data_IF_083211774083
#
_entry.id   IF_083211774083
#
_cell.length_a   1.000
_cell.length_b   1.000
_cell.length_c   1.000
_cell.angle_alpha   90.00
_cell.angle_beta   90.00
_cell.angle_gamma   90.00
#
_symmetry.space_group_name_H-M   'P 1'
#
loop_
_entity.id
_entity.type
_entity.pdbx_description
1 polymer ?
#
# COMPACT_ATOMS: atom_id res chain seq x y z
N UNK A 1 67.08 30.73 -10.55
CA UNK A 1 65.96 30.92 -10.56
C UNK A 1 64.95 30.49 -11.45
N UNK A 2 64.46 29.26 -11.22
CA UNK A 2 63.51 28.53 -11.89
C UNK A 2 62.23 29.15 -11.53
N UNK A 3 61.52 29.38 -13.24
CA UNK A 3 59.76 29.65 -12.45
C UNK A 3 59.55 28.49 -13.86
N UNK A 4 58.86 27.54 -13.25
CA UNK A 4 58.12 26.42 -13.95
C UNK A 4 56.81 26.50 -14.63
N UNK A 5 56.70 27.39 -15.77
CA UNK A 5 55.32 27.92 -16.81
C UNK A 5 54.88 26.02 -16.74
N UNK A 6 54.01 25.65 -15.76
CA UNK A 6 53.48 24.35 -16.56
C UNK A 6 52.29 24.77 -17.65
N UNK A 7 51.93 24.64 -18.63
CA UNK A 7 50.96 25.15 -19.03
C UNK A 7 50.22 23.77 -19.65
N UNK A 8 48.46 23.76 -18.74
CA UNK A 8 47.79 22.83 -19.23
C UNK A 8 47.82 22.60 -20.50
N UNK A 9 48.04 20.83 -20.56
CA UNK A 9 47.64 20.12 -21.89
C UNK A 9 47.60 18.73 -21.68
N UNK A 10 46.00 18.43 -20.94
CA UNK A 10 45.99 17.35 -20.47
C UNK A 10 44.13 16.84 -20.33
N UNK A 11 43.58 17.80 -21.07
CA UNK A 11 41.99 17.28 -20.96
C UNK A 11 40.92 17.96 -22.20
N UNK A 12 41.06 16.88 -23.05
CA UNK A 12 39.90 16.97 -24.25
C UNK A 12 39.94 15.67 -24.13
N UNK A 13 39.05 14.38 -23.66
CA UNK A 13 38.54 13.05 -23.89
C UNK A 13 38.17 12.92 -22.82
N UNK A 14 36.57 13.10 -22.55
CA UNK A 14 35.90 12.39 -21.52
C UNK A 14 34.63 13.12 -21.50
N UNK A 15 33.75 14.35 -22.38
CA UNK A 15 33.05 15.05 -22.02
C UNK A 15 31.96 14.79 -23.57
N UNK A 16 32.20 13.90 -24.00
CA UNK A 16 31.26 13.58 -25.55
C UNK A 16 30.31 12.57 -25.34
N UNK A 17 29.90 11.86 -24.26
CA UNK A 17 29.15 10.65 -24.21
C UNK A 17 27.82 11.02 -23.46
N UNK A 18 27.51 12.35 -22.92
CA UNK A 18 26.51 12.70 -23.19
C UNK A 18 24.91 12.97 -23.75
N UNK A 19 25.36 13.02 -25.11
CA UNK A 19 24.26 13.37 -25.84
C UNK A 19 23.49 12.88 -27.06
N UNK A 20 23.41 11.82 -26.03
CA UNK A 20 22.65 10.13 -26.67
C UNK A 20 21.51 10.09 -25.77
N UNK A 21 20.79 10.17 -25.57
CA UNK A 21 19.05 9.93 -25.40
C UNK A 21 17.89 10.81 -24.12
N UNK A 22 17.48 12.04 -25.15
CA UNK A 22 16.60 12.40 -24.93
C UNK A 22 15.29 11.74 -25.65
N UNK A 23 15.62 10.54 -25.50
CA UNK A 23 14.19 9.96 -26.05
C UNK A 23 13.01 10.66 -25.71
N UNK A 24 11.96 11.77 -25.67
CA UNK A 24 10.91 11.86 -25.12
C UNK A 24 10.19 10.75 -25.53
N UNK A 25 10.28 10.13 -24.37
CA UNK A 25 8.68 9.07 -24.06
C UNK A 25 7.50 10.13 -23.61
N UNK A 26 6.64 10.71 -24.77
CA UNK A 26 5.43 10.78 -24.69
C UNK A 26 4.90 9.69 -24.23
N UNK A 27 4.99 9.52 -22.89
CA UNK A 27 3.79 7.98 -22.60
C UNK A 27 2.79 9.63 -22.51
N UNK A 28 1.65 9.35 -23.28
CA UNK A 28 0.48 10.10 -23.12
C UNK A 28 -0.45 10.15 -21.49
N UNK A 29 -0.94 11.09 -21.48
CA UNK A 29 -1.42 11.86 -20.23
C UNK A 29 -2.54 10.79 -19.91
N UNK A 30 -2.03 9.79 -18.86
CA UNK A 30 -2.88 8.58 -18.54
C UNK A 30 -3.92 9.80 -17.33
N UNK A 31 -5.11 9.30 -18.25
CA UNK A 31 -6.57 10.37 -17.84
C UNK A 31 -6.72 9.61 -15.92
N UNK A 32 -7.20 10.11 -14.90
CA UNK A 32 -7.41 9.87 -14.00
C UNK A 32 -8.30 8.23 -13.47
N UNK A 33 -9.30 8.35 -14.77
CA UNK A 33 -9.95 6.82 -14.65
C UNK A 33 -8.88 5.59 -15.15
N UNK A 34 -8.01 5.97 -16.04
CA UNK A 34 -7.10 5.01 -16.33
C UNK A 34 -6.20 4.32 -15.56
N UNK A 35 -5.66 5.20 -15.23
CA UNK A 35 -4.18 5.56 -13.58
C UNK A 35 -4.93 4.73 -12.25
N UNK A 36 -6.70 4.83 -12.25
CA UNK A 36 -7.24 4.49 -11.01
C UNK A 36 -7.57 2.66 -11.55
N UNK A 37 -7.77 2.72 -12.54
CA UNK A 37 -7.90 1.34 -13.52
C UNK A 37 -6.87 0.28 -13.00
N UNK A 38 -5.33 0.97 -13.79
CA UNK A 38 -4.44 0.39 -13.43
C UNK A 38 -4.06 0.24 -11.78
N UNK A 39 -4.52 0.85 -10.97
CA UNK A 39 -4.41 0.43 -9.74
C UNK A 39 -5.08 -0.46 -9.48
N UNK A 40 -6.57 -0.64 -9.90
CA UNK A 40 -7.28 -1.49 -9.59
C UNK A 40 -6.77 -2.87 -10.01
N UNK A 41 -6.49 -2.71 -11.05
CA UNK A 41 -5.73 -4.41 -11.70
C UNK A 41 -5.03 -4.83 -10.49
N UNK A 42 -4.02 -4.05 -10.27
CA UNK A 42 -3.00 -3.67 -9.65
C UNK A 42 -2.67 -4.74 -8.42
N UNK A 43 -3.78 -3.86 -7.56
CA UNK A 43 -4.72 -4.40 -6.29
C UNK A 43 -5.51 -5.56 -6.14
N UNK A 44 -5.98 -6.11 -7.72
CA UNK A 44 -6.52 -7.50 -7.92
C UNK A 44 -5.46 -8.64 -8.04
N UNK A 45 -4.66 -8.32 -8.64
CA UNK A 45 -3.06 -9.42 -8.92
C UNK A 45 -2.96 -9.80 -7.55
N UNK A 46 -2.56 -8.25 -6.66
CA UNK A 46 -1.97 -8.62 -5.04
C UNK A 46 -3.08 -9.50 -4.15
N UNK A 47 -4.14 -8.85 -4.47
CA UNK A 47 -5.25 -10.33 -3.79
C UNK A 47 -5.23 -11.41 -3.74
N UNK A 48 -5.24 -11.50 -5.47
CA UNK A 48 -5.47 -12.97 -6.19
C UNK A 48 -3.95 -13.70 -5.81
N UNK A 49 -3.02 -13.03 -5.84
CA UNK A 49 -1.70 -14.21 -5.70
C UNK A 49 -1.47 -14.25 -3.87
N UNK A 50 -2.06 -13.11 -3.19
CA UNK A 50 -1.76 -13.63 -1.41
C UNK A 50 -3.20 -14.79 -1.69
N UNK A 51 -4.01 -14.52 -2.16
CA UNK A 51 -5.39 -16.44 -1.70
C UNK A 51 -4.49 -17.32 -2.54
N UNK A 52 -3.84 -17.28 -3.54
CA UNK A 52 -3.08 -18.26 -4.19
C UNK A 52 -1.96 -19.33 -3.18
N UNK A 53 -1.11 -18.17 -2.78
CA UNK A 53 -0.10 -18.54 -1.46
C UNK A 53 -0.86 -18.66 -0.07
N UNK A 54 -1.97 -18.45 0.17
CA UNK A 54 -2.28 -19.18 1.59
C UNK A 54 -2.81 -20.49 2.09
N UNK A 55 -1.68 -21.35 1.61
CA UNK A 55 -1.53 -22.47 2.14
C UNK A 55 -2.22 -23.32 3.43
N UNK A 56 -2.71 -22.05 4.37
CA UNK A 56 -3.19 -22.56 5.67
C UNK A 56 -4.38 -21.43 5.51
N UNK A 57 -5.19 -21.24 4.52
CA UNK A 57 -6.79 -20.75 4.31
C UNK A 57 -6.64 -19.18 5.80
N UNK A 58 -5.32 -18.84 6.14
CA UNK A 58 -5.48 -17.85 7.24
C UNK A 58 -5.37 -16.62 6.56
N UNK A 59 -5.12 -16.00 5.69
CA UNK A 59 -5.62 -14.90 4.53
C UNK A 59 -7.12 -15.06 4.69
N UNK A 60 -7.98 -16.16 3.27
CA UNK A 60 -9.03 -16.29 4.02
C UNK A 60 -10.42 -15.91 4.96
N UNK A 61 -9.54 -16.56 5.89
CA UNK A 61 -10.11 -16.37 7.37
C UNK A 61 -10.06 -14.88 7.53
N UNK A 62 -8.79 -14.19 8.06
CA UNK A 62 -8.87 -12.84 8.13
C UNK A 62 -9.93 -11.86 7.16
N UNK A 63 -9.75 -12.13 5.74
CA UNK A 63 -10.55 -11.61 5.02
C UNK A 63 -11.93 -11.54 4.78
N UNK A 64 -12.02 -12.82 5.81
CA UNK A 64 -14.03 -13.11 6.36
C UNK A 64 -14.48 -12.68 7.35
N UNK A 65 -13.48 -12.42 8.44
CA UNK A 65 -13.58 -11.56 9.59
C UNK A 65 -13.45 -10.07 9.41
N UNK A 66 -12.82 -9.62 8.24
CA UNK A 66 -12.63 -8.32 7.80
C UNK A 66 -13.91 -7.42 8.10
N UNK A 67 -13.72 -6.36 8.45
CA UNK A 67 -14.65 -5.11 7.96
C UNK A 67 -14.21 -4.15 7.13
N UNK A 68 -12.84 -4.10 6.57
CA UNK A 68 -12.16 -3.11 5.47
C UNK A 68 -11.14 -4.31 5.10
N UNK A 69 -10.41 -3.64 4.05
CA UNK A 69 -9.51 -4.13 3.83
C UNK A 69 -8.50 -3.29 2.81
N UNK A 70 -7.32 -2.85 3.50
CA UNK A 70 -6.69 -1.83 2.68
C UNK A 70 -5.28 -2.34 2.08
N UNK A 71 -5.29 -2.47 0.74
CA UNK A 71 -5.01 -2.85 -0.27
C UNK A 71 -3.45 -1.86 -0.37
N UNK A 72 -2.30 -2.33 -0.30
CA UNK A 72 -1.19 -1.45 -0.85
C UNK A 72 -0.16 -2.47 -2.18
N UNK A 73 -0.79 -2.19 -3.46
CA UNK A 73 0.04 -3.00 -4.38
C UNK A 73 1.41 -2.27 -4.18
N UNK A 74 2.42 -1.79 -3.94
CA UNK A 74 3.47 -0.86 -3.57
C UNK A 74 3.95 0.10 -3.61
N UNK A 75 4.75 0.58 -2.07
CA UNK A 75 5.05 1.85 -1.80
C UNK A 75 6.14 1.58 -1.24
N UNK A 76 7.11 2.55 -1.85
CA UNK A 76 8.44 2.62 -2.25
C UNK A 76 9.09 3.80 -0.93
N UNK A 77 9.98 3.56 -0.31
CA UNK A 77 10.98 4.80 1.10
C UNK A 77 11.88 4.23 0.44
N UNK A 78 12.87 5.31 0.21
CA UNK A 78 13.96 5.76 -1.00
C UNK A 78 14.41 6.84 0.56
N UNK A 79 15.86 6.64 1.28
CA UNK A 79 16.92 7.61 1.81
C UNK A 79 17.98 7.43 1.78
N UNK A 80 18.30 8.32 2.39
CA UNK A 80 19.66 8.88 3.07
C UNK A 80 20.02 9.68 4.42
N UNK A 81 20.25 9.21 5.80
CA UNK A 81 19.94 9.64 7.00
C UNK A 81 18.47 10.30 6.76
N UNK A 82 18.17 11.30 5.73
CA UNK A 82 16.46 11.33 5.94
C UNK A 82 16.08 10.09 4.89
N UNK A 83 14.33 10.25 4.88
CA UNK A 83 13.94 9.17 3.95
C UNK A 83 12.32 9.66 3.86
N UNK A 84 12.38 9.23 2.49
CA UNK A 84 10.85 9.78 1.46
C UNK A 84 10.54 8.74 1.01
N UNK A 85 8.86 8.55 1.99
CA UNK A 85 8.13 7.11 0.54
C UNK A 85 6.68 7.94 0.31
N UNK A 86 6.54 7.44 -0.49
CA UNK A 86 4.90 7.41 -1.63
C UNK A 86 4.91 6.21 -2.07
N UNK A 87 3.25 6.08 -2.38
CA UNK A 87 2.48 5.30 -3.22
C UNK A 87 1.10 5.49 -2.75
N UNK A 88 0.64 4.37 -3.50
CA UNK A 88 -0.78 4.52 -3.63
C UNK A 88 -1.56 3.20 -2.60
N UNK A 89 -2.37 3.38 -2.45
CA UNK A 89 -3.29 2.09 -1.35
C UNK A 89 -4.75 2.28 -2.08
N UNK A 90 -5.26 1.34 -1.97
CA UNK A 90 -6.88 1.00 -2.31
C UNK A 90 -7.49 0.45 -0.81
N UNK A 91 -8.85 1.14 -0.61
CA UNK A 91 -9.50 0.82 0.45
C UNK A 91 -11.05 0.00 0.04
N UNK A 92 -11.14 -0.99 0.38
CA UNK A 92 -12.81 -1.63 0.01
C UNK A 92 -13.21 -1.67 1.43
N UNK A 93 -14.59 -1.68 1.98
CA UNK A 93 -15.07 -1.56 3.09
C UNK A 93 -16.24 -3.00 2.60
N UNK A 94 -16.53 -3.68 4.10
CA UNK A 94 -17.61 -4.45 3.73
C UNK A 94 -18.90 -3.85 4.35
N UNK A 95 -20.05 -4.25 3.36
CA UNK A 95 -20.99 -3.89 3.90
C UNK A 95 -22.25 -5.18 4.18
N UNK A 96 -23.61 -4.71 4.48
CA UNK A 96 -24.37 -5.89 4.49
C UNK A 96 -24.84 -6.40 3.44
N UNK A 97 -24.38 -5.75 1.93
CA UNK A 97 -24.44 -6.63 1.01
C UNK A 97 -23.55 -6.38 0.05
N UNK A 98 -22.37 -6.81 0.94
CA UNK A 98 -20.70 -7.24 0.58
C UNK A 98 -20.23 -6.21 0.58
N UNK A 99 -18.72 -6.07 0.02
CA UNK A 99 -17.71 -5.62 -0.51
C UNK A 99 -18.12 -4.57 -1.76
N UNK A 100 -17.69 -3.30 -1.21
CA UNK A 100 -18.48 -1.78 -2.05
C UNK A 100 -16.51 -1.47 -1.77
N UNK A 101 -16.41 -0.15 -3.07
CA UNK A 101 -15.46 0.33 -3.53
C UNK A 101 -14.27 -0.15 -4.37
N UNK A 102 -13.53 0.39 -4.62
CA UNK A 102 -12.63 0.45 -3.75
C UNK A 102 -12.77 1.94 -3.77
N UNK A 103 -11.61 2.87 -2.61
CA UNK A 103 -11.43 3.97 -3.08
C UNK A 103 -9.78 4.30 -2.43
N UNK A 104 -9.69 5.19 -3.25
CA UNK A 104 -7.95 5.35 -3.56
C UNK A 104 -7.46 6.26 -2.35
N UNK A 105 -6.34 5.71 -1.54
CA UNK A 105 -5.68 6.79 -0.77
C UNK A 105 -3.97 6.83 -1.65
N UNK A 106 -3.75 7.76 -0.66
CA UNK A 106 -1.74 7.78 -0.96
C UNK A 106 -1.29 7.97 -0.11
N UNK A 107 -0.49 6.92 0.29
CA UNK A 107 0.60 6.88 1.41
C UNK A 107 1.89 8.01 1.05
N UNK A 108 1.80 8.78 2.06
CA UNK A 108 3.22 9.76 1.84
C UNK A 108 4.18 9.67 3.47
N UNK A 109 5.51 9.23 3.57
CA UNK A 109 6.26 8.62 4.81
C UNK A 109 7.75 10.02 4.83
N UNK A 110 7.99 10.41 5.85
CA UNK A 110 9.14 10.88 5.73
C UNK A 110 9.77 10.04 7.01
N UNK A 111 10.76 9.65 7.11
CA UNK A 111 11.74 9.52 8.36
C UNK A 111 13.30 10.46 8.64
N UNK A 112 13.51 9.88 9.62
CA UNK A 112 15.11 10.01 9.90
C UNK A 112 15.28 9.51 10.43
N UNK A 113 16.77 9.09 10.15
CA UNK A 113 17.29 7.31 11.06
C UNK A 113 19.14 7.63 10.88
N UNK A 114 19.79 6.85 11.40
CA UNK A 114 21.26 7.29 11.03
C UNK A 114 21.85 6.57 9.74
N UNK A 115 21.06 5.62 9.11
CA UNK A 115 21.71 5.25 8.05
C UNK A 115 21.13 4.96 6.74
N UNK A 116 21.62 4.45 5.57
CA UNK A 116 20.81 4.91 4.25
C UNK A 116 20.01 3.24 4.06
N UNK A 117 19.09 3.70 2.77
CA UNK A 117 18.86 2.44 2.40
C UNK A 117 16.85 2.59 1.60
N UNK A 118 16.70 1.52 1.38
CA UNK A 118 15.96 1.64 0.01
C UNK A 118 14.34 0.42 1.02
N UNK A 119 13.60 0.27 0.63
CA UNK A 119 12.88 -0.43 1.14
C UNK A 119 11.63 -0.43 0.33
N UNK A 120 10.67 -1.63 -0.08
CA UNK A 120 9.54 -1.55 -0.60
C UNK A 120 8.67 -2.57 0.61
N UNK A 121 7.11 -2.25 0.23
CA UNK A 121 6.37 -2.98 1.21
C UNK A 121 5.15 -2.68 0.27
N UNK A 122 4.62 -3.80 0.58
CA UNK A 122 3.42 -4.64 -0.38
C UNK A 122 2.60 -5.65 0.59
N UNK A 123 1.31 -5.29 0.85
CA UNK A 123 0.26 -6.62 1.03
C UNK A 123 -1.18 -5.98 1.32
N UNK A 124 -1.80 -6.57 2.35
CA UNK A 124 -2.93 -6.90 2.84
C UNK A 124 -2.86 -6.07 4.41
N UNK A 125 -3.83 -4.76 4.73
CA UNK A 125 -4.06 -4.10 5.74
C UNK A 125 -5.70 -4.82 6.00
N UNK A 126 -6.33 -6.10 7.02
CA UNK A 126 -7.00 -5.93 7.03
C UNK A 126 -7.64 -5.50 8.37
N UNK A 127 -8.60 -5.05 8.26
CA UNK A 127 -9.30 -4.16 9.53
C UNK A 127 -10.54 -4.93 10.01
N UNK A 128 -10.35 -5.52 11.16
CA UNK A 128 -11.65 -5.99 12.17
C UNK A 128 -12.65 -5.01 12.56
N UNK A 129 -12.81 -4.19 12.54
CA UNK A 129 -13.53 -3.22 13.09
C UNK A 129 -14.01 -2.27 11.93
N UNK A 130 -15.34 -1.63 11.62
CA UNK A 130 -15.62 -0.64 10.52
C UNK A 130 -15.32 0.47 11.36
N UNK A 131 -15.19 0.83 12.81
CA UNK A 131 -15.21 2.26 13.04
C UNK A 131 -13.65 2.61 12.48
N UNK A 132 -12.52 1.81 13.16
CA UNK A 132 -10.87 1.85 12.43
C UNK A 132 -11.12 2.25 10.94
N UNK A 133 -12.28 1.27 10.05
CA UNK A 133 -12.14 1.80 8.37
C UNK A 133 -12.51 3.15 8.54
N UNK A 134 -13.41 3.68 8.81
CA UNK A 134 -14.36 5.38 8.68
C UNK A 134 -12.52 6.17 9.13
N UNK A 135 -11.69 5.66 10.67
CA UNK A 135 -11.21 6.46 11.07
C UNK A 135 -9.77 7.00 10.53
N UNK A 136 -8.49 5.70 9.50
CA UNK A 136 -8.39 5.26 8.51
C UNK A 136 -8.52 6.49 7.56
N UNK A 137 -10.08 6.53 6.96
CA UNK A 137 -10.56 7.69 5.73
C UNK A 137 -10.38 8.77 6.26
N UNK A 138 -10.64 8.99 7.32
CA UNK A 138 -10.85 10.09 7.50
C UNK A 138 -9.58 10.83 8.64
N UNK A 139 -8.84 10.30 8.83
CA UNK A 139 -7.60 11.01 9.65
C UNK A 139 -6.38 10.56 9.19
N UNK A 140 -6.43 9.59 8.07
CA UNK A 140 -5.27 9.35 7.26
C UNK A 140 -4.45 8.34 8.09
N UNK A 141 -4.90 7.99 9.10
CA UNK A 141 -3.68 7.61 10.30
C UNK A 141 -4.06 6.02 10.38
N UNK A 142 -3.74 4.94 10.59
CA UNK A 142 -3.53 3.71 11.08
C UNK A 142 -3.60 3.83 12.85
N UNK A 143 -5.14 3.89 13.34
CA UNK A 143 -4.60 3.60 14.80
C UNK A 143 -4.37 1.96 15.38
N UNK A 144 -3.21 1.99 15.99
CA UNK A 144 -3.09 0.50 16.92
C UNK A 144 -3.66 1.10 18.23
N UNK A 145 -4.91 -0.06 18.46
CA UNK A 145 -5.15 -0.90 19.42
C UNK A 145 -5.47 -0.06 20.46
N UNK A 146 -6.76 0.17 20.85
CA UNK A 146 -7.10 0.97 22.14
C UNK A 146 -6.36 2.19 23.54
N UNK A 147 -5.16 2.54 21.73
CA UNK A 147 -4.49 4.01 22.81
C UNK A 147 -4.70 4.67 21.98
N UNK A 148 -4.72 6.16 22.14
CA UNK A 148 -4.37 7.06 22.13
C UNK A 148 -2.96 7.78 21.82
N UNK A 149 -2.90 7.00 20.67
CA UNK A 149 -1.16 7.77 19.69
C UNK A 149 -0.68 6.76 18.58
N UNK A 150 -0.96 8.22 17.74
CA UNK A 150 -0.22 7.70 16.45
C UNK A 150 0.92 7.71 16.68
N UNK A 151 1.24 6.51 17.26
CA UNK A 151 3.21 6.57 17.04
C UNK A 151 3.46 4.86 16.47
N UNK A 152 3.71 5.43 15.13
CA UNK A 152 4.43 3.67 14.87
C UNK A 152 6.17 4.28 15.49
N UNK A 153 5.66 3.06 16.86
CA UNK A 153 6.56 2.68 17.61
C UNK A 153 7.45 2.27 16.99
N UNK A 154 8.92 2.25 16.67
CA UNK A 154 10.02 1.99 17.73
C UNK A 154 10.07 0.49 17.75
N UNK A 155 11.70 -0.05 16.98
CA UNK A 155 11.64 -1.25 17.12
C UNK A 155 11.21 -1.96 16.23
N UNK A 156 11.48 -2.54 14.73
CA UNK A 156 11.69 -2.96 14.26
C UNK A 156 13.36 -3.48 13.89
N UNK A 157 13.96 -4.09 14.50
CA UNK A 157 15.30 -4.98 14.58
C UNK A 157 14.10 -6.05 14.73
N UNK A 158 13.83 -6.67 13.91
CA UNK A 158 13.64 -7.85 13.19
C UNK A 158 13.77 -8.67 11.84
N UNK A 159 15.63 -8.56 11.61
CA UNK A 159 15.88 -9.47 10.13
C UNK A 159 14.61 -10.54 10.07
N UNK A 160 14.04 -10.76 9.16
CA UNK A 160 13.58 -11.55 8.01
C UNK A 160 11.80 -11.59 8.34
N UNK A 161 11.41 -12.58 7.21
CA UNK A 161 10.00 -13.32 7.02
C UNK A 161 9.22 -12.01 6.93
N UNK A 162 8.12 -12.85 6.11
CA UNK A 162 6.75 -12.18 6.00
C UNK A 162 6.26 -12.51 7.52
N UNK A 163 6.26 -11.41 7.91
CA UNK A 163 5.94 -11.20 9.43
C UNK A 163 4.38 -10.88 9.52
N UNK A 164 3.56 -11.76 10.14
CA UNK A 164 1.91 -10.74 10.66
C UNK A 164 2.28 -9.98 11.97
N UNK A 165 1.82 -8.52 11.52
CA UNK A 165 1.85 -7.95 12.49
C UNK A 165 0.42 -7.70 13.09
N UNK A 166 0.06 -8.31 14.07
CA UNK A 166 -1.29 -8.03 15.18
C UNK A 166 -1.27 -7.12 15.79
N UNK A 167 -1.84 -5.61 15.60
CA UNK A 167 -2.68 -5.10 16.52
C UNK A 167 -4.02 -4.81 16.59
N UNK A 168 -4.16 -5.74 17.91
CA UNK A 168 -6.12 -5.43 17.98
C UNK A 168 -6.90 -5.66 17.37
N UNK A 169 -7.28 -5.37 16.80
CA UNK A 169 -8.13 -5.12 15.42
C UNK A 169 -7.62 -4.96 13.73
N UNK A 170 -6.54 -5.14 13.35
CA UNK A 170 -5.68 -5.10 12.32
C UNK A 170 -4.51 -5.68 12.12
N UNK A 171 -4.71 -6.50 11.21
CA UNK A 171 -3.62 -7.55 10.28
C UNK A 171 -2.94 -7.32 9.18
N UNK A 172 -1.17 -7.19 9.82
CA UNK A 172 -0.78 -6.76 7.73
C UNK A 172 -0.71 -8.49 7.58
N UNK A 173 -0.97 -8.21 6.06
CA UNK A 173 0.04 -9.55 5.43
C UNK A 173 0.42 -9.67 3.82
N UNK A 174 1.75 -9.64 4.01
CA UNK A 174 2.34 -9.13 3.13
C UNK A 174 4.00 -9.06 3.47
N UNK A 175 4.78 -8.63 2.05
CA UNK A 175 5.83 -8.34 2.01
C UNK A 175 6.29 -7.15 2.42
N UNK A 176 7.27 -6.89 3.26
CA UNK A 176 8.36 -5.88 3.27
C UNK A 176 9.88 -6.29 3.58
N UNK A 177 10.62 -5.53 2.84
CA UNK A 177 11.97 -5.74 2.20
C UNK A 177 12.22 -4.33 1.81
N UNK A 178 13.70 -4.42 2.55
CA UNK A 178 14.40 -3.33 2.78
C UNK A 178 16.13 -3.65 3.58
N UNK A 179 17.01 -2.65 2.75
CA UNK A 179 19.00 -2.67 3.85
C UNK A 179 18.45 -1.66 4.12
N UNK A 180 17.87 -1.86 5.85
CA UNK A 180 18.22 -0.91 6.74
C UNK A 180 19.13 -1.24 7.55
N UNK A 181 20.28 -0.47 7.70
CA UNK A 181 21.19 -0.24 9.05
C UNK A 181 21.00 0.58 10.08
N UNK A 182 20.38 0.28 10.83
CA UNK A 182 20.38 1.06 12.30
C UNK A 182 18.76 1.31 12.32
N UNK A 183 18.85 2.04 13.40
CA UNK A 183 17.73 3.10 14.38
C UNK A 183 16.98 3.84 12.99
N UNK A 184 15.87 3.96 12.80
CA UNK A 184 15.39 4.83 12.31
C UNK A 184 13.56 5.01 12.57
N UNK A 185 13.50 6.53 12.74
CA UNK A 185 12.19 6.87 12.80
C UNK A 185 11.31 7.72 11.79
N UNK A 186 10.27 6.69 11.52
CA UNK A 186 9.28 6.93 10.10
C UNK A 186 8.48 7.44 10.87
N UNK A 187 7.52 8.89 10.03
CA UNK A 187 6.58 9.48 10.55
C UNK A 187 5.29 9.30 8.70
N UNK A 188 4.25 8.99 9.00
CA UNK A 188 3.79 8.89 7.73
C UNK A 188 2.37 8.64 8.05
N UNK A 189 1.31 8.91 6.91
CA UNK A 189 0.26 8.77 6.60
C UNK A 189 -0.66 8.15 5.55
N UNK A 190 -1.97 8.69 5.40
CA UNK A 190 -2.66 8.43 3.67
C UNK A 190 -3.38 9.32 3.69
N UNK A 191 -3.72 9.77 2.58
CA UNK A 191 -4.19 10.85 2.02
C UNK A 191 -5.59 10.83 1.14
N UNK A 192 -6.80 11.18 1.26
CA UNK A 192 -7.49 10.56 0.16
C UNK A 192 -7.41 11.37 -1.31
N UNK A 193 -7.19 10.65 -2.36
CA UNK A 193 -7.27 10.72 -3.76
C UNK A 193 -8.40 10.98 -4.49
N UNK A 194 -9.21 11.97 -3.86
CA UNK A 194 -10.31 12.75 -4.21
C UNK A 194 -10.64 12.52 -6.17
N UNK A 195 -9.11 12.88 -6.52
CA UNK A 195 -9.49 13.31 -8.50
C UNK A 195 -9.72 11.79 -8.89
N UNK A 196 -9.01 10.35 -8.05
CA UNK A 196 -9.39 9.26 -8.72
C UNK A 196 -10.52 8.91 -8.08
N UNK A 197 -10.98 9.07 -6.42
CA UNK A 197 -12.27 8.65 -6.46
C UNK A 197 -13.47 9.24 -7.17
N UNK A 198 -13.50 10.16 -7.58
CA UNK A 198 -14.20 11.00 -8.44
C UNK A 198 -14.43 10.50 -9.89
N UNK A 199 -13.25 10.38 -10.49
CA UNK A 199 -13.04 9.86 -11.84
C UNK A 199 -13.56 8.42 -12.15
N UNK A 200 -13.43 7.47 -10.66
CA UNK A 200 -13.21 6.16 -11.03
C UNK A 200 -14.76 5.69 -10.40
N UNK A 201 -15.60 6.26 -9.20
CA UNK A 201 -16.49 6.54 -8.67
C UNK A 201 -17.91 6.91 -9.64
N UNK A 202 -17.35 8.07 -10.06
CA UNK A 202 -18.31 9.33 -10.55
C UNK A 202 -19.09 10.07 -9.21
N UNK A 203 -18.92 10.25 -8.08
CA UNK A 203 -18.65 10.34 -7.07
C UNK A 203 -18.78 11.98 -7.23
N UNK A 204 -19.26 12.94 -7.45
CA UNK A 204 -18.83 14.44 -7.16
C UNK A 204 -18.31 14.44 -5.78
N UNK A 205 -16.84 15.23 -6.08
CA UNK A 205 -15.72 15.31 -4.75
C UNK A 205 -14.95 13.92 -3.92
N UNK A 206 -15.82 13.22 -4.86
CA UNK A 206 -14.75 11.97 -4.69
C UNK A 206 -15.03 11.67 -2.84
N UNK A 207 -15.99 11.46 -2.35
CA UNK A 207 -16.37 11.35 -1.11
C UNK A 207 -15.71 9.84 -0.64
N UNK A 208 -15.17 8.86 0.25
CA UNK A 208 -14.74 7.75 0.27
C UNK A 208 -16.04 7.37 1.41
N UNK A 209 -16.50 8.20 2.09
CA UNK A 209 -17.49 7.82 3.06
C UNK A 209 -18.78 7.60 2.56
N UNK A 210 -19.09 8.23 1.43
CA UNK A 210 -19.85 8.41 0.08
C UNK A 210 -20.07 7.42 -0.08
N UNK A 211 -19.00 6.80 -1.08
CA UNK A 211 -18.29 5.98 -2.13
C UNK A 211 -18.66 4.67 -1.36
N UNK A 212 -18.38 4.10 0.01
CA UNK A 212 -18.32 2.62 0.65
C UNK A 212 -19.48 2.78 1.11
N UNK A 213 -19.71 3.60 2.38
CA UNK A 213 -20.69 3.53 3.15
C UNK A 213 -22.09 4.59 2.96
N UNK A 214 -22.52 5.30 2.37
CA UNK A 214 -23.40 5.67 2.03
C UNK A 214 -24.16 5.18 0.83
N UNK A 215 -23.26 4.68 -0.50
CA UNK A 215 -24.17 4.35 -2.03
C UNK A 215 -23.31 3.22 -1.97
N UNK A 216 -22.35 2.71 -1.25
CA UNK A 216 -22.37 1.14 -0.87
C UNK A 216 -22.09 0.75 -2.54
N UNK A 217 -20.97 1.27 -3.87
CA UNK A 217 -20.97 1.53 -4.17
C UNK A 217 -20.24 0.55 -5.01
N UNK A 218 -20.37 -0.37 -6.22
CA UNK A 218 -19.15 -1.65 -7.12
C UNK A 218 -19.25 -1.01 -8.35
N UNK A 219 -17.86 0.05 -8.56
CA UNK A 219 -18.18 0.11 -10.03
C UNK A 219 -17.33 -0.84 -11.12
N UNK A 220 -17.94 -1.04 -11.94
CA UNK A 220 -17.57 -2.38 -13.26
C UNK A 220 -16.18 -2.41 -13.35
N UNK A 221 -15.24 -1.36 -13.11
CA UNK A 221 -14.11 -1.88 -13.50
C UNK A 221 -13.30 -2.22 -11.63
N UNK A 222 -14.04 -2.72 -10.63
CA UNK A 222 -13.53 -3.44 -9.69
C UNK A 222 -14.33 -4.53 -9.48
N UNK A 223 -15.09 -5.12 -10.18
CA UNK A 223 -16.09 -5.98 -10.42
C UNK A 223 -15.43 -7.28 -9.73
N UNK A 224 -14.19 -7.56 -10.69
CA UNK A 224 -13.36 -8.99 -10.16
C UNK A 224 -12.24 -8.78 -8.70
N UNK A 225 -12.12 -7.66 -8.75
CA UNK A 225 -11.24 -7.74 -7.04
C UNK A 225 -12.52 -7.67 -6.20
N UNK A 226 -13.48 -7.17 -5.91
CA UNK A 226 -14.83 -7.32 -4.97
C UNK A 226 -15.32 -8.62 -4.70
N UNK A 227 -15.58 -9.52 -5.84
CA UNK A 227 -15.91 -10.79 -6.50
C UNK A 227 -14.66 -11.96 -5.55
N UNK A 228 -13.43 -11.22 -5.75
CA UNK A 228 -12.27 -12.07 -5.10
C UNK A 228 -12.79 -12.28 -3.33
N UNK A 229 -12.98 -11.15 -3.20
CA UNK A 229 -12.88 -10.64 -1.62
C UNK A 229 -14.12 -10.95 -1.03
N UNK A 230 -15.39 -11.06 -1.74
CA UNK A 230 -16.62 -11.80 -1.53
C UNK A 230 -16.54 -13.53 -1.72
N UNK A 231 -15.91 -14.04 -2.64
CA UNK A 231 -15.45 -15.26 -2.79
C UNK A 231 -14.59 -16.34 -0.90
N UNK A 232 -13.55 -14.85 -1.38
CA UNK A 232 -12.36 -15.44 0.23
C UNK A 232 -13.03 -15.78 1.56
N UNK A 233 -14.13 -14.60 1.60
CA UNK A 233 -15.26 -14.42 2.67
C UNK A 233 -15.57 -15.60 2.53
N UNK A 234 -16.34 -16.24 1.88
CA UNK A 234 -17.61 -17.22 1.53
C UNK A 234 -17.09 -18.59 1.83
N UNK A 235 -15.91 -18.80 1.32
CA UNK A 235 -14.99 -19.82 1.71
C UNK A 235 -13.94 -20.15 2.92
N UNK A 236 -14.02 -18.93 3.83
CA UNK A 236 -13.87 -18.99 5.44
C UNK A 236 -15.23 -19.47 6.10
N UNK A 237 -16.44 -18.81 5.83
CA UNK A 237 -17.18 -18.82 7.04
C UNK A 237 -17.80 -21.23 6.17
N UNK A 238 -17.35 -21.41 4.88
CA UNK A 238 -18.06 -22.53 4.98
C UNK A 238 -16.61 -23.70 5.57
N UNK A 239 -15.03 -23.66 5.96
CA UNK A 239 -14.45 -23.90 6.41
C UNK A 239 -14.56 -23.90 7.87
N UNK A 240 -15.13 -22.96 8.31
CA UNK A 240 -15.23 -23.12 9.53
C UNK A 240 -16.84 -24.00 10.08
N UNK A 241 -17.72 -24.08 9.31
CA UNK A 241 -19.02 -25.24 9.48
C UNK A 241 -18.47 -26.29 9.24
N UNK A 242 -17.67 -26.66 8.33
CA UNK A 242 -17.18 -28.50 8.16
C UNK A 242 -16.08 -28.97 9.10
N UNK A 243 -15.75 -28.12 10.34
CA UNK A 243 -14.51 -28.48 11.31
C UNK A 243 -12.95 -29.22 10.86
N UNK A 244 -12.74 -28.76 9.76
CA UNK A 244 -11.43 -28.25 8.77
C UNK A 244 -10.62 -27.33 9.78
N UNK A 245 -10.42 -27.34 11.13
CA UNK A 245 -9.63 -26.73 11.43
C UNK A 245 -7.96 -26.97 10.99
N UNK A 246 -7.71 -25.29 10.56
CA UNK A 246 -6.48 -25.65 10.35
C UNK A 246 -5.37 -25.42 11.45
N UNK A 247 -4.39 -26.00 11.64
CA UNK A 247 -3.71 -26.37 12.87
C UNK A 247 -3.15 -24.90 13.13
N UNK A 248 -3.77 -24.32 14.44
CA UNK A 248 -2.68 -22.81 14.47
C UNK A 248 -1.48 -23.31 14.92
N UNK A 249 -0.46 -23.06 13.92
CA UNK A 249 1.08 -23.26 14.51
C UNK A 249 1.74 -21.78 14.23
#
# INVERSE_FOLDING_TARGET
MVIRAMHIAAVPLLLALLAGCAATASKGAATNRGTAQALVDEATVMVEDSLKEDKDGRVHRLIGEAKGIMIIPAIGDIGFIFSVGHGNALVAARTDNGWSGPVFMSKSSVGWGLQAGVSKESGLLLIMDQDDVRYILEKGAVLSGKARAVALNAQLDVDQTPEFYESGAIYFVGERSGLYAGVALNTGGFSNRTNLNQAFSGVEGGSPETILFDRQLRPHGAERLLELLDKAASESQKNEKDGTEVPSN
#
